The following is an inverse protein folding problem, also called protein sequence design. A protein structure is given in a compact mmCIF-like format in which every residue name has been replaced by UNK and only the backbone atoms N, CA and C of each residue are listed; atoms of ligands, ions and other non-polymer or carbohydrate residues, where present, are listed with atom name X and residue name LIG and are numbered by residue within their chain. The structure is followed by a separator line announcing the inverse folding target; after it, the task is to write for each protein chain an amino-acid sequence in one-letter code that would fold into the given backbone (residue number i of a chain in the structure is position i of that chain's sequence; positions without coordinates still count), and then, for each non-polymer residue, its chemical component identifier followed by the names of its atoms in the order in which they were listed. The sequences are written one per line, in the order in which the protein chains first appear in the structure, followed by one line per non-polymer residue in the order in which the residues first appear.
data_IF_169371897088
#
_entry.id   IF_169371897088
#
_cell.length_a   1.000
_cell.length_b   1.000
_cell.length_c   1.000
_cell.angle_alpha   90.00
_cell.angle_beta   90.00
_cell.angle_gamma   90.00
#
_symmetry.space_group_name_H-M   'P 1'
#
loop_
_entity.id
_entity.type
_entity.pdbx_description
1 polymer ?
#
# COMPACT_ATOMS: atom_id res chain seq x y z
N UNK A 1 -16.31 -11.69 -7.41
CA UNK A 1 -16.27 -10.69 -8.02
C UNK A 1 -15.94 -10.58 -9.38
N UNK A 2 -16.35 -11.15 -10.69
CA UNK A 2 -15.33 -10.98 -11.99
C UNK A 2 -15.02 -10.23 -12.39
N UNK A 3 -14.11 -9.98 -13.17
CA UNK A 3 -13.51 -8.61 -13.72
C UNK A 3 -14.20 -7.72 -14.31
N UNK A 4 -15.52 -8.37 -15.24
CA UNK A 4 -16.83 -7.75 -16.06
C UNK A 4 -17.58 -7.04 -14.70
N UNK A 5 -17.65 -7.38 -13.70
CA UNK A 5 -18.34 -6.96 -12.69
C UNK A 5 -18.14 -5.29 -11.77
N UNK A 6 -16.26 -4.94 -12.21
CA UNK A 6 -15.75 -4.15 -11.88
C UNK A 6 -16.00 -3.38 -13.01
N UNK A 7 -16.17 -3.53 -14.25
CA UNK A 7 -15.89 -3.12 -15.65
C UNK A 7 -17.43 -2.51 -15.47
N UNK A 8 -18.60 -2.93 -15.45
CA UNK A 8 -20.20 -2.35 -15.09
C UNK A 8 -20.34 -1.37 -13.79
N UNK A 9 -19.54 -1.98 -12.69
CA UNK A 9 -19.44 -0.79 -11.88
C UNK A 9 -18.65 0.63 -11.96
N UNK A 10 -17.90 0.52 -12.85
CA UNK A 10 -16.93 1.82 -13.45
C UNK A 10 -17.87 2.02 -14.36
N UNK A 11 -18.58 2.08 -15.24
CA UNK A 11 -19.44 2.91 -15.95
C UNK A 11 -20.38 3.54 -15.56
N UNK A 12 -21.45 2.67 -14.18
CA UNK A 12 -22.25 3.45 -13.26
C UNK A 12 -21.71 4.39 -12.89
N UNK A 13 -20.11 4.66 -12.04
CA UNK A 13 -19.64 5.71 -11.30
C UNK A 13 -19.53 6.67 -12.47
N UNK A 14 -18.48 6.83 -13.59
CA UNK A 14 -18.09 7.52 -14.46
C UNK A 14 -19.69 8.72 -14.77
N UNK A 15 -21.09 7.92 -14.92
CA UNK A 15 -22.25 8.68 -15.13
C UNK A 15 -22.40 9.84 -13.71
N UNK A 16 -22.20 9.01 -12.93
CA UNK A 16 -22.47 9.60 -11.55
C UNK A 16 -21.77 11.19 -10.75
N UNK A 17 -20.13 10.85 -11.23
CA UNK A 17 -19.61 11.71 -10.80
C UNK A 17 -18.43 12.69 -12.24
N UNK A 18 -19.38 12.35 -13.50
CA UNK A 18 -19.34 13.43 -14.62
C UNK A 18 -17.22 13.02 -14.86
N UNK A 19 -17.41 12.31 -16.31
CA UNK A 19 -15.82 11.59 -16.81
C UNK A 19 -14.70 12.10 -16.78
N UNK A 20 -14.80 13.67 -16.33
CA UNK A 20 -13.15 14.08 -16.40
C UNK A 20 -12.41 14.00 -15.16
N UNK A 21 -13.34 13.68 -14.01
CA UNK A 21 -12.72 13.85 -12.79
C UNK A 21 -12.35 12.07 -12.32
N UNK A 22 -13.34 11.32 -13.12
CA UNK A 22 -13.33 9.76 -13.02
C UNK A 22 -11.67 9.55 -13.66
N UNK A 23 -11.42 9.80 -15.08
CA UNK A 23 -10.80 9.57 -15.84
C UNK A 23 -9.75 9.82 -15.34
N UNK A 24 -9.41 11.49 -14.87
CA UNK A 24 -8.05 12.22 -14.11
C UNK A 24 -7.88 10.72 -12.85
N UNK A 25 -8.35 10.55 -11.66
CA UNK A 25 -8.30 9.01 -11.13
C UNK A 25 -7.36 8.04 -10.96
N UNK A 26 -8.55 7.22 -12.43
CA UNK A 26 -8.14 6.26 -12.27
C UNK A 26 -6.46 6.19 -13.76
N UNK A 27 -5.82 7.31 -14.62
CA UNK A 27 -4.83 7.98 -14.73
C UNK A 27 -4.15 7.75 -13.70
N UNK A 28 -4.50 8.51 -12.81
CA UNK A 28 -3.58 8.46 -11.20
C UNK A 28 -3.01 7.13 -11.02
N UNK A 29 -4.03 6.28 -10.77
CA UNK A 29 -3.69 5.12 -10.38
C UNK A 29 -2.75 3.99 -11.44
N UNK A 30 -3.21 4.56 -12.15
CA UNK A 30 -2.33 3.49 -13.40
C UNK A 30 -1.14 3.90 -12.71
N UNK A 31 -0.74 4.89 -13.27
CA UNK A 31 0.53 5.51 -13.00
C UNK A 31 1.16 5.28 -11.56
N UNK A 32 1.08 5.19 -10.84
CA UNK A 32 1.05 4.69 -8.92
C UNK A 32 1.39 3.33 -9.14
N UNK A 33 0.49 2.67 -9.94
CA UNK A 33 0.83 1.16 -9.98
C UNK A 33 1.95 1.07 -10.80
N UNK A 34 2.01 1.44 -11.95
CA UNK A 34 3.53 1.44 -12.90
C UNK A 34 4.78 1.83 -12.05
N UNK A 35 4.34 3.00 -11.56
CA UNK A 35 5.59 3.56 -10.42
C UNK A 35 6.02 2.54 -9.41
N UNK A 36 5.22 1.63 -8.35
CA UNK A 36 5.42 0.61 -7.88
C UNK A 36 6.33 -0.61 -8.23
N UNK A 37 5.51 -1.01 -9.42
CA UNK A 37 6.08 -2.28 -10.71
C UNK A 37 7.26 -2.38 -10.63
N UNK A 38 7.94 -0.88 -11.41
CA UNK A 38 9.09 -0.40 -11.40
C UNK A 38 10.32 -0.49 -10.35
N UNK A 39 9.66 -0.05 -9.24
CA UNK A 39 10.30 -0.01 -7.64
C UNK A 39 10.34 -1.50 -7.37
N UNK A 40 9.49 -2.12 -7.22
CA UNK A 40 9.49 -3.66 -6.99
C UNK A 40 10.34 -4.53 -7.92
N UNK A 41 10.73 -4.15 -9.24
CA UNK A 41 11.70 -4.74 -9.76
C UNK A 41 13.29 -4.20 -9.44
N UNK A 42 13.27 -3.25 -9.30
CA UNK A 42 14.86 -2.37 -8.16
C UNK A 42 14.61 -3.43 -7.02
N UNK A 43 13.58 -3.88 -6.39
CA UNK A 43 13.63 -4.24 -5.09
C UNK A 43 14.19 -5.71 -5.22
N UNK A 44 13.47 -6.43 -6.33
CA UNK A 44 13.94 -8.35 -6.49
C UNK A 44 15.46 -7.90 -6.88
N UNK A 45 15.79 -7.26 -7.80
CA UNK A 45 17.22 -6.90 -8.26
C UNK A 45 17.97 -6.87 -7.70
N UNK A 46 17.74 -6.27 -6.29
CA UNK A 46 18.65 -6.20 -4.91
C UNK A 46 18.52 -7.60 -3.84
N UNK A 47 17.19 -8.23 -4.03
CA UNK A 47 17.01 -9.29 -3.32
C UNK A 47 18.19 -10.50 -3.96
N UNK A 48 17.66 -10.43 -5.36
CA UNK A 48 18.77 -11.53 -6.24
C UNK A 48 20.37 -11.43 -5.94
N UNK A 49 20.45 -9.93 -5.37
CA UNK A 49 22.16 -9.86 -5.25
C UNK A 49 22.41 -10.41 -4.01
N UNK A 50 21.62 -10.80 -3.11
CA UNK A 50 21.94 -11.53 -1.62
C UNK A 50 22.55 -13.23 -1.83
N UNK A 51 23.51 -13.01 -1.09
CA UNK A 51 24.48 -14.09 -0.88
C UNK A 51 24.04 -14.77 0.24
N UNK A 52 24.04 -15.63 0.09
CA UNK A 52 23.65 -16.80 1.47
C UNK A 52 22.29 -17.71 1.49
N UNK A 53 21.83 -18.27 2.41
CA UNK A 53 20.73 -19.33 2.45
C UNK A 53 19.76 -18.51 3.14
N UNK A 54 19.93 -17.91 3.80
CA UNK A 54 19.18 -17.22 5.06
C UNK A 54 18.63 -15.49 4.62
N UNK A 55 17.35 -15.27 4.61
CA UNK A 55 17.43 -14.16 4.51
C UNK A 55 17.12 -13.37 6.00
N UNK A 56 17.28 -12.14 5.58
CA UNK A 56 17.86 -11.08 7.09
C UNK A 56 16.84 -10.22 6.93
N UNK A 57 16.68 -9.24 8.21
CA UNK A 57 15.88 -8.28 8.29
C UNK A 57 16.66 -6.60 7.91
N UNK A 58 17.70 -6.86 7.69
CA UNK A 58 18.64 -5.82 7.45
C UNK A 58 18.54 -5.53 6.07
N UNK A 59 17.95 -6.37 5.28
CA UNK A 59 17.84 -5.80 3.89
C UNK A 59 17.19 -4.99 3.42
N UNK A 60 15.97 -4.41 4.30
CA UNK A 60 15.44 -3.52 4.45
C UNK A 60 16.44 -1.98 4.16
N UNK A 61 17.40 -2.11 4.60
CA UNK A 61 17.97 -0.93 4.66
C UNK A 61 18.72 -0.59 3.32
N UNK A 62 18.66 -1.41 1.89
CA UNK A 62 19.16 -1.22 0.94
C UNK A 62 18.42 -0.26 0.26
N UNK A 63 19.48 0.60 -0.38
CA UNK A 63 19.04 2.06 -1.10
C UNK A 63 17.62 1.43 -1.67
N UNK A 64 17.37 0.46 -2.57
CA UNK A 64 16.18 0.39 -3.50
C UNK A 64 15.28 0.09 -2.74
N UNK A 65 15.41 -1.05 -1.66
CA UNK A 65 13.91 -1.03 -0.68
C UNK A 65 13.72 0.14 0.06
N UNK A 66 14.68 0.48 0.52
CA UNK A 66 13.95 2.12 1.15
C UNK A 66 13.78 3.14 -0.08
N UNK A 67 14.07 2.77 -1.17
CA UNK A 67 12.56 3.72 -1.62
C UNK A 67 11.28 3.24 -2.12
N UNK A 68 11.25 1.79 -2.18
CA UNK A 68 10.09 1.33 -2.50
C UNK A 68 9.24 1.61 -1.67
N UNK A 69 9.43 1.80 0.19
CA UNK A 69 9.16 1.47 1.56
C UNK A 69 8.80 3.06 1.18
N UNK A 70 9.65 3.93 0.76
CA UNK A 70 9.02 5.02 1.06
C UNK A 70 8.12 5.70 0.12
N UNK A 71 8.00 5.65 -1.25
CA UNK A 71 6.77 5.37 -2.24
C UNK A 71 5.80 4.76 -1.93
N UNK A 72 5.70 4.11 -1.07
CA UNK A 72 4.51 3.27 -1.02
C UNK A 72 3.77 4.09 0.29
N UNK A 73 4.96 4.34 1.31
CA UNK A 73 4.38 5.21 2.32
C UNK A 73 3.95 6.67 2.11
N UNK A 74 4.56 7.43 1.06
CA UNK A 74 4.02 8.62 0.42
C UNK A 74 2.86 8.41 -0.39
N UNK A 75 2.56 7.57 -1.01
CA UNK A 75 1.47 6.90 -1.62
C UNK A 75 0.17 7.15 -0.49
N UNK A 76 0.16 6.23 1.00
CA UNK A 76 -0.38 6.32 1.68
C UNK A 76 -0.87 7.25 2.29
N UNK A 77 0.17 8.51 3.14
CA UNK A 77 0.53 9.48 2.90
C UNK A 77 -0.35 10.64 2.47
N UNK A 78 -0.60 10.33 1.26
CA UNK A 78 -1.42 11.25 0.61
C UNK A 78 -2.99 11.47 0.83
N UNK A 79 -3.56 10.14 0.93
CA UNK A 79 -4.63 9.86 1.41
C UNK A 79 -5.24 10.94 2.66
N UNK A 80 -4.39 11.63 3.30
CA UNK A 80 -5.46 12.93 4.31
C UNK A 80 -4.25 13.43 3.82
N UNK A 81 -3.80 14.35 2.99
CA UNK A 81 -2.83 15.95 3.02
C UNK A 81 -3.83 16.61 3.02
N UNK A 82 -5.28 16.32 2.76
CA UNK A 82 -6.62 17.44 2.85
C UNK A 82 -6.76 17.24 4.13
N UNK A 83 -6.81 16.35 5.47
CA UNK A 83 -7.72 16.28 6.32
C UNK A 83 -7.24 17.07 7.60
N UNK A 84 -7.67 18.16 8.36
CA UNK A 84 -7.42 19.00 9.21
C UNK A 84 -7.29 17.91 10.36
N UNK A 85 -6.09 18.30 11.13
CA UNK A 85 -5.47 17.74 11.77
C UNK A 85 -4.39 18.39 12.28
N UNK A 86 -3.94 18.31 13.87
CA UNK A 86 -2.79 18.99 14.60
C UNK A 86 -1.24 17.77 13.51
N UNK A 87 -0.38 18.74 13.65
CA UNK A 87 0.87 18.15 13.25
C UNK A 87 1.42 16.98 13.92
N UNK A 88 1.03 16.85 15.18
CA UNK A 88 1.50 15.80 15.85
C UNK A 88 0.91 13.99 15.26
N UNK A 89 -0.62 14.33 15.13
CA UNK A 89 -1.07 13.93 15.17
C UNK A 89 -0.73 12.65 13.41
N UNK A 90 -0.81 13.94 12.34
CA UNK A 90 -0.05 13.94 11.20
C UNK A 90 1.03 13.27 11.13
N UNK A 91 1.76 13.26 11.56
CA UNK A 91 3.60 12.54 11.93
C UNK A 91 3.00 11.35 12.73
N UNK A 92 2.27 11.17 13.49
CA UNK A 92 1.75 9.88 13.92
C UNK A 92 1.20 8.96 12.97
N UNK A 93 0.57 9.36 12.21
CA UNK A 93 0.25 8.48 10.98
C UNK A 93 1.21 8.13 9.86
N UNK A 94 1.77 9.28 9.65
CA UNK A 94 3.03 8.98 8.46
C UNK A 94 3.66 7.71 9.12
N UNK A 95 4.09 8.03 10.39
CA UNK A 95 5.45 6.99 10.91
C UNK A 95 3.94 5.26 10.90
N UNK A 96 2.87 5.57 10.84
CA UNK A 96 2.67 4.72 11.13
C UNK A 96 2.78 3.78 9.37
N UNK A 97 2.20 4.62 8.57
CA UNK A 97 2.63 4.35 7.41
C UNK A 97 3.70 3.51 6.57
N UNK A 98 4.44 4.23 7.18
CA UNK A 98 5.93 3.90 6.99
C UNK A 98 6.11 2.59 7.66
N UNK A 99 6.20 2.00 8.81
CA UNK A 99 5.96 1.02 9.42
C UNK A 99 5.04 0.18 8.74
N UNK A 100 3.94 0.64 8.19
CA UNK A 100 3.26 -0.78 7.51
C UNK A 100 3.71 -0.98 6.02
N UNK A 101 4.56 0.00 5.37
CA UNK A 101 5.03 0.45 3.94
C UNK A 101 6.54 -1.26 4.44
N UNK A 102 7.16 -0.47 5.48
CA UNK A 102 8.24 -1.37 5.84
C UNK A 102 8.01 -2.82 6.10
N UNK A 103 6.78 -3.09 6.47
CA UNK A 103 6.46 -4.41 7.17
C UNK A 103 6.16 -5.28 6.00
N UNK A 104 5.19 -4.48 4.99
CA UNK A 104 4.79 -4.94 4.30
C UNK A 104 6.13 -5.77 3.18
N UNK A 105 6.73 -4.71 2.87
CA UNK A 105 7.71 -5.09 2.02
C UNK A 105 8.66 -6.01 2.29
N UNK A 106 9.24 -6.32 3.86
CA UNK A 106 9.53 -7.58 4.36
C UNK A 106 8.98 -8.69 3.75
N UNK A 107 7.57 -8.83 4.31
CA UNK A 107 6.80 -9.67 3.64
C UNK A 107 6.51 -10.36 2.40
N UNK A 108 6.74 -9.08 1.51
CA UNK A 108 6.84 -9.82 -0.23
C UNK A 108 8.29 -10.08 0.00
N UNK A 109 9.62 -9.62 -0.12
CA UNK A 109 10.70 -9.69 0.15
C UNK A 109 11.01 -11.74 0.44
N UNK A 110 10.32 -11.63 1.43
CA UNK A 110 10.43 -13.16 2.28
C UNK A 110 9.05 -14.23 1.66
N UNK A 111 8.68 -13.60 0.78
CA UNK A 111 7.71 -14.47 -0.11
C UNK A 111 8.56 -14.91 -1.13
N UNK A 112 9.30 -13.73 -1.74
CA UNK A 112 9.87 -13.95 -3.00
C UNK A 112 11.38 -14.74 -2.75
N UNK A 113 11.40 -14.74 -1.92
CA UNK A 113 13.51 -15.52 -1.26
C UNK A 113 13.19 -16.65 -2.18
N UNK A 114 12.27 -17.78 -1.53
CA UNK A 114 12.37 -19.14 -2.13
C UNK A 114 12.26 -19.19 -3.46
N UNK A 115 11.86 -18.18 -4.34
CA UNK A 115 11.56 -18.28 -5.61
C UNK A 115 13.02 -17.90 -6.53
N UNK A 116 14.50 -17.79 -5.35
CA UNK A 116 15.72 -17.43 -5.84
C UNK A 116 16.20 -18.74 -6.67
N UNK A 117 15.73 -20.02 -6.13
CA UNK A 117 16.89 -20.79 -6.18
C UNK A 117 15.62 -22.25 -7.05
N UNK A 118 15.89 -22.98 -8.04
CA UNK A 118 15.37 -24.07 -8.75
C UNK A 118 15.37 -25.23 -8.06
N UNK A 119 13.98 -26.07 -8.85
CA UNK A 119 14.23 -27.60 -7.38
C UNK A 119 15.56 -28.21 -7.37
N UNK A 120 16.85 -28.35 -7.87
CA UNK A 120 18.06 -28.66 -7.97
C UNK A 120 19.24 -27.58 -6.69
N UNK A 121 18.79 -26.25 -6.12
CA UNK A 121 19.15 -25.55 -5.71
C UNK A 121 20.05 -24.82 -6.05
N UNK A 122 19.72 -24.88 -7.68
CA UNK A 122 20.64 -23.71 -8.53
C UNK A 122 20.04 -22.13 -8.32
N UNK A 123 20.75 -21.53 -8.57
CA UNK A 123 20.49 -19.58 -8.28
C UNK A 123 20.03 -19.63 -10.31
N UNK A 124 18.34 -19.10 -10.21
CA UNK A 124 17.23 -18.91 -11.38
C UNK A 124 18.06 -18.15 -12.06
N UNK A 125 18.53 -17.90 -13.42
CA UNK A 125 18.80 -16.63 -14.42
C UNK A 125 17.62 -15.80 -13.99
N UNK A 126 17.57 -14.37 -13.80
CA UNK A 126 17.58 -13.14 -13.26
C UNK A 126 15.91 -13.21 -13.54
N UNK A 127 15.91 -13.17 -15.18
CA UNK A 127 14.45 -13.03 -15.79
C UNK A 127 13.54 -13.92 -15.26
N UNK A 128 14.06 -15.42 -15.21
CA UNK A 128 12.87 -16.52 -14.43
C UNK A 128 12.07 -15.92 -13.49
N UNK A 129 13.46 -15.95 -12.30
CA UNK A 129 12.99 -15.29 -11.27
C UNK A 129 11.88 -14.02 -10.84
N UNK A 130 12.43 -13.55 -12.21
CA UNK A 130 11.49 -12.25 -12.31
C UNK A 130 10.03 -12.50 -12.53
N UNK A 131 9.92 -13.79 -13.75
CA UNK A 131 8.33 -13.91 -13.70
C UNK A 131 7.51 -14.93 -12.60
N UNK A 132 8.61 -15.24 -11.71
CA UNK A 132 8.23 -16.40 -10.80
C UNK A 132 7.34 -15.80 -9.69
N UNK A 133 8.24 -14.27 -9.34
CA UNK A 133 7.60 -13.17 -8.47
C UNK A 133 6.60 -12.66 -9.07
N UNK A 134 6.10 -12.67 -10.10
CA UNK A 134 5.21 -11.48 -10.55
C UNK A 134 3.90 -11.70 -9.76
N UNK A 135 3.36 -12.86 -9.35
CA UNK A 135 2.29 -12.53 -8.62
C UNK A 135 2.11 -12.29 -7.82
N UNK A 136 3.16 -11.87 -6.75
CA UNK A 136 3.65 -11.23 -5.43
C UNK A 136 3.62 -9.56 -5.75
N UNK A 137 3.66 -9.27 -6.92
CA UNK A 137 3.77 -7.40 -7.59
C UNK A 137 2.43 -7.57 -7.74
N UNK A 138 1.64 -8.21 -8.17
CA UNK A 138 0.24 -7.93 -8.58
C UNK A 138 -0.53 -8.78 -7.86
N UNK A 139 -0.41 -9.03 -6.40
CA UNK A 139 -1.13 -9.23 -5.42
C UNK A 139 -1.44 -8.13 -4.39
N UNK A 140 0.05 -7.73 -3.95
CA UNK A 140 0.34 -6.89 -3.16
C UNK A 140 0.21 -4.98 -3.66
N UNK A 141 0.61 -4.70 -4.85
CA UNK A 141 1.07 -3.59 -5.44
C UNK A 141 -0.02 -2.86 -6.61
N UNK A 142 -0.89 -4.14 -6.93
CA UNK A 142 -1.80 -4.03 -8.01
C UNK A 142 -3.63 -4.02 -7.24
N UNK A 143 -3.65 -5.72 -6.36
CA UNK A 143 -4.73 -5.78 -5.89
C UNK A 143 -4.96 -4.83 -4.31
N UNK A 144 -4.17 -4.95 -3.74
CA UNK A 144 -4.53 -4.65 -2.79
C UNK A 144 -4.13 -3.13 -2.36
N UNK A 145 -3.31 -2.21 -3.07
CA UNK A 145 -3.30 -0.78 -2.98
C UNK A 145 -4.81 0.05 -2.53
N UNK A 146 -5.54 -0.37 -3.29
CA UNK A 146 -6.80 -0.07 -3.31
C UNK A 146 -7.51 -0.03 -1.93
N UNK A 147 -7.59 -1.32 -1.58
CA UNK A 147 -8.00 -1.56 -0.02
C UNK A 147 -7.12 -0.73 1.24
N UNK A 148 -5.87 -0.73 1.24
CA UNK A 148 -4.74 0.35 1.62
C UNK A 148 -4.89 1.90 1.47
N UNK A 149 -4.90 2.00 0.59
CA UNK A 149 -5.24 3.45 0.70
C UNK A 149 -6.56 3.81 0.98
N UNK A 150 -7.83 3.29 0.62
CA UNK A 150 -9.05 3.37 1.42
C UNK A 150 -9.46 2.96 2.85
N UNK A 151 -8.28 2.07 3.62
CA UNK A 151 -8.60 1.97 4.85
C UNK A 151 -7.80 3.16 5.64
N UNK A 152 -6.47 3.71 5.23
CA UNK A 152 -5.60 4.78 5.45
C UNK A 152 -6.63 6.35 5.90
N UNK A 153 -7.26 6.20 4.45
CA UNK A 153 -7.72 7.32 4.31
C UNK A 153 -8.99 7.34 5.72
N UNK A 154 -9.67 6.16 5.56
CA UNK A 154 -10.83 6.05 6.97
C UNK A 154 -10.18 6.48 8.23
N UNK A 155 -9.04 5.74 8.32
CA UNK A 155 -8.41 5.78 9.94
C UNK A 155 -7.58 7.28 10.10
N UNK A 156 -6.93 7.97 9.16
CA UNK A 156 -7.05 9.20 9.47
C UNK A 156 -8.32 10.57 9.51
N UNK A 157 -9.71 9.63 8.83
CA UNK A 157 -10.73 10.46 8.88
C UNK A 157 -11.37 10.58 10.77
N UNK A 158 -10.81 9.79 11.07
CA UNK A 158 -11.13 9.06 12.16
C UNK A 158 -10.55 9.26 13.43
N UNK A 159 -9.30 9.38 13.32
CA UNK A 159 -8.18 9.91 14.41
C UNK A 159 -8.48 12.13 14.67
N UNK A 160 -8.97 12.30 13.59
CA UNK A 160 -9.15 13.89 12.74
C UNK A 160 -10.48 14.07 13.80
N UNK A 161 -11.01 12.96 13.69
CA UNK A 161 -12.44 13.52 15.10
C UNK A 161 -12.08 13.27 16.04
N UNK A 162 -11.12 12.14 16.39
CA UNK A 162 -11.23 11.66 17.74
C UNK A 162 -10.04 13.07 18.40
N UNK A 163 -9.52 13.71 17.44
CA UNK A 163 -8.89 14.87 18.37
C UNK A 163 -9.48 15.89 18.13
N UNK A 164 -10.26 16.43 17.56
CA UNK A 164 -11.98 17.00 17.89
C UNK A 164 -12.67 17.26 18.82
N UNK A 165 -13.22 15.17 19.46
CA UNK A 165 -13.80 14.94 20.30
C UNK A 165 -12.78 15.01 21.58
N UNK A 166 -11.20 15.15 21.54
CA UNK A 166 -10.53 15.42 23.01
C UNK A 166 -10.59 16.83 23.44
N UNK A 167 -10.46 17.42 22.19
CA UNK A 167 -10.82 19.20 22.30
C UNK A 167 -11.85 19.43 22.98
N UNK A 168 -12.87 19.11 22.68
CA UNK A 168 -14.36 19.00 23.30
C UNK A 168 -15.20 18.33 24.55
N UNK A 169 -13.85 17.45 24.79
CA UNK A 169 -14.30 15.87 25.44
C UNK A 169 -15.02 16.38 27.10
N UNK A 170 -14.92 17.93 27.46
CA UNK A 170 -15.52 17.88 28.73
C UNK A 170 -17.19 18.41 28.44
N UNK A 171 -17.53 18.62 27.32
CA UNK A 171 -18.66 19.45 26.62
C UNK A 171 -19.64 17.93 26.26
N UNK A 172 -19.43 16.84 25.58
CA UNK A 172 -19.89 15.90 25.33
C UNK A 172 -20.11 14.16 26.27
N UNK A 173 -21.07 13.51 25.97
CA UNK A 173 -20.83 12.51 26.72
C UNK A 173 -20.64 11.46 25.27
N UNK A 174 -19.71 10.87 25.32
CA UNK A 174 -19.99 9.51 23.92
C UNK A 174 -20.87 8.32 24.45
N UNK A 175 -22.00 7.67 23.11
CA UNK A 175 -23.16 6.86 23.32
C UNK A 175 -22.63 6.19 22.53
N UNK A 176 -21.26 4.92 22.64
CA UNK A 176 -21.58 3.72 21.83
C UNK A 176 -22.81 2.82 20.92
N UNK A 177 -22.88 3.53 19.34
CA UNK A 177 -23.92 3.10 18.99
C UNK A 177 -23.58 1.70 17.83
N UNK A 178 -23.77 0.19 17.64
CA UNK A 178 -23.84 -0.24 16.53
C UNK A 178 -24.35 0.14 15.34
N UNK A 179 -24.03 -0.27 14.45
CA UNK A 179 -24.91 -0.30 13.32
C UNK A 179 -25.67 -1.46 12.91
N UNK A 180 -27.06 -1.20 13.32
CA UNK A 180 -27.99 -2.17 13.00
C UNK A 180 -28.57 -2.59 14.46
N UNK A 181 -28.52 -1.49 15.44
CA UNK A 181 -29.62 -1.40 16.42
C UNK A 181 -30.82 -0.39 16.01
N UNK A 182 -31.61 -0.98 15.50
CA UNK A 182 -33.44 -0.28 15.00
C UNK A 182 -33.67 -0.81 15.47
#
# INVERSE_FOLDING_TARGET
MSPSDYEGLHERYARILGDKQLQATFSREEDIRKELSRLFEGMMQTLYKVKGAQFRIEILEKPKIQEFINAHASILDSTFEKVEMSDAMRRRLQRSDYIFSGMKTFHELNEAFPSLLDENGNRKPFEQFLNDVQSIDSTYNRNYLRTEYNFVQASAQMAAKWEGFMQDGDRYNLQYRTAGDD
#
